data_IF_028996228066
#
_entry.id   IF_028996228066
#
_cell.length_a   1.000
_cell.length_b   1.000
_cell.length_c   1.000
_cell.angle_alpha   90.00
_cell.angle_beta   90.00
_cell.angle_gamma   90.00
#
_symmetry.space_group_name_H-M   'P 1'
#
loop_
_entity.id
_entity.type
_entity.pdbx_description
1 polymer ?
#
# COMPACT_ATOMS: atom_id res chain seq x y z
N UNK A 1 41.52 21.88 -61.79
CA UNK A 1 42.72 22.66 -61.70
C UNK A 1 43.07 22.38 -60.23
N UNK A 2 44.03 21.67 -59.78
CA UNK A 2 45.04 21.81 -59.09
C UNK A 2 45.11 21.93 -57.85
N UNK A 3 45.14 20.77 -56.59
CA UNK A 3 46.18 20.33 -56.84
C UNK A 3 46.40 19.95 -54.93
N UNK A 4 46.71 18.51 -54.55
CA UNK A 4 47.86 18.04 -53.48
C UNK A 4 47.99 18.83 -52.81
N UNK A 5 48.61 18.31 -51.38
CA UNK A 5 49.02 17.40 -50.98
C UNK A 5 48.89 16.93 -49.75
N UNK A 6 49.34 15.56 -48.98
CA UNK A 6 50.16 14.85 -48.79
C UNK A 6 51.09 15.16 -48.08
N UNK A 7 51.08 14.85 -46.91
CA UNK A 7 52.49 14.37 -45.86
C UNK A 7 52.58 13.13 -44.59
N UNK A 8 53.21 12.31 -44.88
CA UNK A 8 53.30 11.48 -43.69
C UNK A 8 54.46 11.13 -43.49
N UNK A 9 54.27 11.29 -42.04
CA UNK A 9 56.07 10.57 -41.56
C UNK A 9 55.76 9.98 -39.95
N UNK A 10 55.84 8.45 -40.16
CA UNK A 10 57.37 7.60 -39.91
C UNK A 10 57.62 7.76 -38.52
N UNK A 11 57.72 7.08 -37.95
CA UNK A 11 58.77 6.27 -36.80
C UNK A 11 59.35 6.85 -35.39
N UNK A 12 59.84 5.96 -34.31
CA UNK A 12 60.66 5.38 -33.80
C UNK A 12 60.34 4.89 -32.59
N UNK A 13 60.73 3.87 -32.33
CA UNK A 13 60.49 2.33 -30.93
C UNK A 13 61.79 3.06 -30.52
N UNK A 14 61.95 2.87 -29.36
CA UNK A 14 63.38 3.07 -28.58
C UNK A 14 62.96 1.70 -27.37
N UNK A 15 63.30 0.35 -27.57
CA UNK A 15 63.68 -0.83 -26.44
C UNK A 15 64.97 -0.22 -25.69
N UNK A 16 64.57 -0.20 -23.73
CA UNK A 16 65.51 -0.38 -22.86
C UNK A 16 65.07 -1.72 -22.06
N UNK A 17 65.86 -2.39 -21.82
CA UNK A 17 65.65 -3.36 -21.21
C UNK A 17 66.87 -3.17 -19.72
N UNK A 18 66.29 -3.47 -18.74
CA UNK A 18 67.34 -3.78 -17.37
C UNK A 18 66.82 -4.43 -16.66
N UNK A 19 67.26 -5.42 -16.65
CA UNK A 19 67.42 -6.60 -15.46
C UNK A 19 67.63 -5.97 -13.66
N UNK A 20 66.67 -6.70 -12.95
CA UNK A 20 67.08 -6.34 -11.21
C UNK A 20 66.19 -6.97 -10.69
N UNK A 21 66.78 -8.26 -9.85
CA UNK A 21 66.64 -8.77 -8.81
C UNK A 21 65.49 -9.20 -8.26
N UNK A 22 65.06 -10.34 -7.80
CA UNK A 22 64.00 -10.64 -7.40
C UNK A 22 64.00 -10.79 -5.84
N UNK A 23 63.05 -10.44 -4.97
CA UNK A 23 62.41 -10.53 -4.15
C UNK A 23 61.24 -11.54 -3.98
N UNK A 24 60.97 -12.68 -3.36
CA UNK A 24 59.96 -13.74 -3.52
C UNK A 24 59.40 -13.43 -1.69
N UNK A 25 58.16 -12.43 -1.69
CA UNK A 25 57.90 -12.49 -0.23
C UNK A 25 56.45 -13.39 -0.59
N UNK A 26 57.06 -14.74 -0.12
CA UNK A 26 55.75 -15.77 0.65
C UNK A 26 54.35 -14.93 0.97
N UNK A 27 53.31 -14.31 0.33
CA UNK A 27 51.77 -14.25 1.04
C UNK A 27 51.13 -15.27 1.44
N UNK A 28 51.37 -15.77 2.91
CA UNK A 28 50.35 -16.37 3.55
C UNK A 28 48.78 -16.13 3.47
N UNK A 29 47.83 -17.06 3.39
CA UNK A 29 46.77 -16.71 3.71
C UNK A 29 46.41 -15.80 4.84
N UNK A 30 45.17 -14.46 4.45
CA UNK A 30 44.94 -14.15 5.73
C UNK A 30 44.07 -15.02 7.09
N UNK A 31 43.96 -14.23 7.78
CA UNK A 31 43.08 -15.13 8.91
C UNK A 31 41.99 -15.08 8.82
N UNK A 32 41.73 -16.13 9.08
CA UNK A 32 40.31 -16.74 8.87
C UNK A 32 39.24 -15.45 10.61
N UNK A 33 38.98 -15.00 9.62
CA UNK A 33 37.67 -14.31 10.92
C UNK A 33 36.88 -15.24 11.38
N UNK A 34 36.83 -15.50 12.45
CA UNK A 34 35.68 -15.92 13.51
C UNK A 34 34.59 -15.32 13.14
N UNK A 35 33.78 -16.47 13.02
CA UNK A 35 32.65 -15.74 13.30
C UNK A 35 31.97 -15.86 14.61
N UNK A 36 31.26 -14.34 14.59
CA UNK A 36 30.49 -14.09 16.37
C UNK A 36 29.90 -15.63 16.68
N UNK A 37 30.27 -15.59 17.67
CA UNK A 37 29.56 -17.12 18.81
C UNK A 37 27.87 -16.25 19.08
N UNK A 38 27.19 -16.90 18.45
CA UNK A 38 25.48 -16.57 18.64
C UNK A 38 25.42 -16.66 20.27
N UNK A 39 24.56 -15.58 20.67
CA UNK A 39 24.45 -15.47 22.24
C UNK A 39 22.80 -16.41 22.35
N UNK A 40 22.93 -16.80 23.42
CA UNK A 40 22.12 -17.76 24.28
C UNK A 40 20.96 -16.63 24.07
N UNK A 41 19.68 -17.33 23.90
CA UNK A 41 18.50 -16.64 23.98
C UNK A 41 18.15 -15.81 25.22
N UNK A 42 17.42 -15.34 25.60
CA UNK A 42 16.86 -14.82 26.91
C UNK A 42 15.78 -15.88 27.31
N UNK A 43 15.95 -16.48 28.75
CA UNK A 43 15.17 -17.49 29.18
C UNK A 43 13.40 -16.91 29.13
N UNK A 44 12.71 -17.80 29.41
CA UNK A 44 11.02 -17.05 29.08
C UNK A 44 10.74 -16.62 30.36
N UNK A 45 9.84 -15.74 30.30
CA UNK A 45 9.95 -14.68 31.94
C UNK A 45 8.61 -16.03 32.34
N UNK A 46 8.67 -15.74 34.07
CA UNK A 46 8.14 -16.91 35.15
C UNK A 46 6.51 -16.36 34.55
N UNK A 47 6.09 -17.47 35.15
CA UNK A 47 4.37 -17.34 35.32
C UNK A 47 3.81 -16.33 36.26
N UNK A 48 3.09 -15.76 36.16
CA UNK A 48 2.37 -14.75 36.98
C UNK A 48 1.75 -15.62 38.01
N UNK A 49 1.77 -14.78 39.63
CA UNK A 49 0.92 -15.69 40.74
C UNK A 49 -0.25 -15.82 40.20
N UNK A 50 -1.29 -16.40 40.72
CA UNK A 50 -2.30 -16.85 40.68
C UNK A 50 -3.75 -15.99 41.64
N UNK A 51 -4.15 -14.75 40.75
CA UNK A 51 -4.99 -13.74 41.45
C UNK A 51 -6.34 -14.93 42.20
N UNK A 52 -6.14 -14.31 43.57
CA UNK A 52 -6.95 -14.85 44.51
C UNK A 52 -8.39 -14.39 44.50
N UNK A 53 -9.40 -14.88 44.15
CA UNK A 53 -10.70 -14.43 43.67
C UNK A 53 -11.22 -13.64 44.98
N UNK A 54 -11.92 -12.68 44.87
CA UNK A 54 -12.31 -11.40 46.04
C UNK A 54 -14.07 -12.82 46.67
N UNK A 55 -14.27 -12.70 47.68
CA UNK A 55 -15.36 -13.26 48.16
C UNK A 55 -16.63 -12.40 47.58
N UNK A 56 -17.57 -13.28 47.46
CA UNK A 56 -19.00 -12.48 47.36
C UNK A 56 -19.96 -12.01 49.02
N UNK A 57 -19.79 -11.08 48.59
CA UNK A 57 -20.61 -10.10 49.99
C UNK A 57 -21.97 -10.05 49.43
N UNK A 58 -23.62 -10.68 49.84
CA UNK A 58 -24.49 -10.39 49.27
C UNK A 58 -24.93 -9.15 50.25
N UNK A 59 -25.66 -8.37 49.17
CA UNK A 59 -26.38 -7.08 50.00
C UNK A 59 -28.11 -7.00 48.91
N UNK A 60 -28.71 -7.33 49.50
CA UNK A 60 -30.09 -6.91 48.51
C UNK A 60 -30.12 -5.22 48.24
N UNK A 61 -31.26 -5.07 47.55
CA UNK A 61 -31.85 -3.71 47.73
C UNK A 61 -33.13 -4.33 46.90
N UNK A 62 -34.22 -4.11 47.29
CA UNK A 62 -35.90 -3.74 46.77
C UNK A 62 -35.25 -2.32 46.27
N UNK A 63 -36.44 -1.84 45.25
CA UNK A 63 -37.05 -0.25 45.54
C UNK A 63 -37.18 -0.29 44.18
N UNK A 64 -38.47 -0.47 43.51
CA UNK A 64 -39.16 0.32 42.45
C UNK A 64 -39.80 1.04 42.55
N UNK A 65 -39.40 2.52 41.79
CA UNK A 65 -40.59 3.37 42.09
C UNK A 65 -40.40 3.67 40.31
N UNK A 66 -41.94 3.70 39.68
CA UNK A 66 -42.29 3.85 38.55
C UNK A 66 -42.25 5.40 38.10
N UNK A 67 -41.67 6.07 37.86
CA UNK A 67 -41.85 7.87 37.07
C UNK A 67 -42.48 7.95 35.76
N UNK A 68 -43.74 8.42 35.86
CA UNK A 68 -44.65 8.69 34.42
C UNK A 68 -44.14 10.30 34.00
N UNK A 69 -43.78 10.43 33.05
CA UNK A 69 -43.17 11.54 32.44
C UNK A 69 -44.18 11.84 31.35
N UNK A 70 -45.14 13.00 31.43
CA UNK A 70 -46.40 13.54 30.26
C UNK A 70 -45.49 14.05 29.20
N UNK A 71 -45.84 14.11 28.01
CA UNK A 71 -44.86 14.70 27.17
C UNK A 71 -45.64 16.05 26.93
N UNK A 72 -44.56 17.22 26.48
CA UNK A 72 -44.82 18.29 25.78
C UNK A 72 -44.44 18.28 24.34
N UNK A 73 -45.17 18.60 23.62
CA UNK A 73 -44.89 18.84 21.98
C UNK A 73 -44.26 19.79 22.13
N UNK A 74 -42.70 20.48 21.42
CA UNK A 74 -42.38 21.72 21.03
C UNK A 74 -41.83 21.14 19.64
N UNK A 75 -42.66 21.83 18.71
CA UNK A 75 -42.14 21.64 17.35
C UNK A 75 -41.18 22.77 16.97
N UNK A 76 -40.33 22.47 16.49
CA UNK A 76 -38.85 22.89 15.83
C UNK A 76 -38.08 22.13 14.54
N UNK A 77 -38.31 22.40 13.66
CA UNK A 77 -37.35 21.20 12.89
C UNK A 77 -35.84 21.94 12.96
N UNK A 78 -35.29 20.97 13.46
CA UNK A 78 -33.61 21.21 13.36
C UNK A 78 -33.07 20.05 12.76
N UNK A 79 -32.43 20.14 11.66
CA UNK A 79 -31.64 18.50 10.57
C UNK A 79 -31.13 18.04 11.61
N UNK A 80 -31.32 16.45 11.20
CA UNK A 80 -30.71 15.66 12.13
C UNK A 80 -28.64 16.38 11.72
N UNK A 81 -28.34 16.26 13.00
CA UNK A 81 -26.85 15.77 12.94
C UNK A 81 -26.33 15.16 12.63
N UNK A 82 -25.67 14.80 11.79
CA UNK A 82 -25.07 13.29 11.16
C UNK A 82 -23.87 12.71 12.25
N UNK A 83 -24.62 11.93 12.90
CA UNK A 83 -23.55 11.11 13.77
C UNK A 83 -22.02 10.88 13.28
N UNK A 84 -21.39 11.32 14.12
CA UNK A 84 -19.75 10.88 13.52
C UNK A 84 -19.41 9.46 13.14
N UNK A 85 -19.42 9.00 12.28
CA UNK A 85 -18.23 7.71 12.02
C UNK A 85 -17.90 7.08 13.43
N UNK A 86 -17.44 7.68 14.34
CA UNK A 86 -17.29 7.29 15.38
C UNK A 86 -17.86 6.67 16.38
N UNK A 87 -19.34 7.37 16.63
CA UNK A 87 -20.08 7.16 17.35
C UNK A 87 -20.95 5.99 16.87
N UNK A 88 -20.76 5.30 14.98
CA UNK A 88 -21.02 4.24 14.88
C UNK A 88 -20.47 3.28 15.10
N UNK A 89 -18.97 3.24 15.19
CA UNK A 89 -17.72 2.48 15.21
C UNK A 89 -17.89 1.72 16.99
N UNK A 90 -18.16 3.19 17.75
CA UNK A 90 -18.49 2.34 19.11
C UNK A 90 -19.47 2.01 19.45
N UNK A 91 -20.82 2.23 18.70
CA UNK A 91 -21.71 1.53 18.15
C UNK A 91 -21.63 0.02 18.27
N UNK A 92 -20.69 -0.02 17.26
CA UNK A 92 -20.93 -1.51 16.97
C UNK A 92 -20.16 -2.25 18.16
N UNK A 93 -19.51 -1.79 18.35
CA UNK A 93 -18.20 -2.67 19.35
C UNK A 93 -19.19 -2.99 20.63
N UNK A 94 -19.95 -2.42 20.97
CA UNK A 94 -20.73 -2.49 22.14
C UNK A 94 -21.70 -3.91 21.38
N UNK A 95 -22.11 -4.25 20.76
CA UNK A 95 -22.70 -5.04 20.42
C UNK A 95 -23.08 -6.38 20.45
N UNK A 96 -23.40 -6.93 21.34
CA UNK A 96 -23.40 -7.90 22.30
C UNK A 96 -23.21 -9.54 21.34
N UNK A 97 -21.83 -10.38 21.75
CA UNK A 97 -21.46 -12.01 21.32
C UNK A 97 -22.78 -12.76 20.97
N UNK A 98 -22.62 -13.15 19.41
CA UNK A 98 -23.59 -13.43 19.02
C UNK A 98 -23.24 -15.29 19.57
N UNK A 99 -24.05 -16.21 19.73
CA UNK A 99 -23.59 -17.44 20.47
C UNK A 99 -22.77 -18.27 18.90
N UNK A 100 -21.43 -19.04 18.74
CA UNK A 100 -21.13 -19.39 17.94
C UNK A 100 -22.21 -20.58 17.68
N UNK A 101 -21.88 -20.47 15.98
CA UNK A 101 -23.05 -21.00 15.08
C UNK A 101 -22.14 -23.01 15.22
N UNK A 102 -22.91 -24.00 15.50
CA UNK A 102 -22.45 -24.78 15.46
C UNK A 102 -21.73 -25.18 13.40
N UNK A 103 -20.59 -26.03 13.67
CA UNK A 103 -20.01 -26.75 12.89
C UNK A 103 -19.12 -25.89 11.95
N UNK A 104 -18.20 -26.93 12.14
CA UNK A 104 -16.68 -26.49 11.12
C UNK A 104 -16.59 -26.92 9.40
N UNK A 105 -17.40 -25.86 8.99
CA UNK A 105 -17.12 -25.68 7.19
C UNK A 105 -16.17 -24.42 7.44
N UNK A 106 -15.17 -25.11 6.90
CA UNK A 106 -14.16 -23.59 6.56
C UNK A 106 -14.62 -22.77 5.51
N UNK A 107 -14.71 -21.54 6.00
CA UNK A 107 -15.11 -20.29 5.43
C UNK A 107 -14.91 -20.28 3.95
N UNK A 108 -15.59 -20.06 3.12
CA UNK A 108 -15.70 -19.98 1.66
C UNK A 108 -15.05 -18.83 1.08
N UNK A 109 -13.95 -18.88 0.18
CA UNK A 109 -13.66 -17.70 -0.82
C UNK A 109 -14.84 -17.05 -1.46
N UNK A 110 -14.29 -15.91 -1.80
CA UNK A 110 -15.71 -15.00 -2.66
C UNK A 110 -16.75 -14.89 -1.79
N UNK A 111 -16.85 -14.71 -0.79
CA UNK A 111 -17.97 -14.20 0.18
C UNK A 111 -17.51 -12.80 0.26
N UNK A 112 -16.80 -12.43 0.93
CA UNK A 112 -16.47 -10.53 1.15
C UNK A 112 -17.01 -10.03 -0.37
N UNK A 113 -17.37 -8.59 -0.07
CA UNK A 113 -17.46 -8.26 -1.28
C UNK A 113 -17.03 -6.37 -0.81
N UNK A 114 -16.50 -6.25 -1.94
CA UNK A 114 -15.58 -5.19 -2.10
C UNK A 114 -15.34 -4.21 -3.17
N UNK A 115 -15.39 -2.47 -2.58
CA UNK A 115 -15.38 -1.41 -3.68
C UNK A 115 -13.20 -1.29 -4.13
N UNK A 116 -13.27 -0.56 -4.89
CA UNK A 116 -12.49 -0.01 -5.21
C UNK A 116 -12.46 1.41 -5.27
N UNK A 117 -11.27 2.32 -5.02
CA UNK A 117 -11.38 4.03 -5.70
C UNK A 117 -10.23 4.25 -6.32
N UNK A 118 -9.84 4.77 -7.24
CA UNK A 118 -8.72 5.29 -7.64
C UNK A 118 -8.76 7.36 -7.38
N UNK A 119 -7.79 7.78 -6.72
CA UNK A 119 -7.89 9.19 -6.22
C UNK A 119 -7.06 10.09 -7.12
N UNK A 120 -5.78 9.39 -8.01
CA UNK A 120 -5.41 9.83 -9.49
C UNK A 120 -6.22 10.18 -10.58
N UNK A 121 -7.32 9.07 -10.41
CA UNK A 121 -8.41 9.47 -11.85
C UNK A 121 -9.33 9.81 -11.20
N UNK A 122 -9.57 10.43 -9.74
CA UNK A 122 -10.93 10.99 -9.15
C UNK A 122 -10.12 12.26 -8.90
N UNK A 123 -9.06 13.25 -9.20
CA UNK A 123 -8.26 14.70 -8.48
C UNK A 123 -9.05 15.29 -7.88
N UNK A 124 -10.14 15.58 -8.58
CA UNK A 124 -10.94 16.77 -8.08
C UNK A 124 -11.60 16.73 -6.59
N UNK A 125 -12.31 15.10 -6.65
CA UNK A 125 -13.36 14.60 -5.51
C UNK A 125 -11.97 14.26 -4.33
N UNK A 126 -10.63 13.47 -4.75
CA UNK A 126 -9.98 13.64 -3.78
C UNK A 126 -9.45 15.39 -2.79
N UNK A 127 -9.27 16.09 -4.17
CA UNK A 127 -8.76 17.13 -3.17
C UNK A 127 -9.52 17.72 -2.58
N UNK A 128 -11.13 18.19 -3.02
CA UNK A 128 -12.04 18.16 -1.78
C UNK A 128 -12.36 16.97 -0.47
N UNK A 129 -11.95 16.09 -0.49
CA UNK A 129 -11.97 15.07 0.42
C UNK A 129 -10.82 15.33 1.79
N UNK A 130 -10.05 15.96 1.07
CA UNK A 130 -8.25 16.43 1.64
C UNK A 130 -8.49 17.28 2.68
N UNK A 131 -9.48 18.67 1.59
CA UNK A 131 -9.71 19.50 2.39
C UNK A 131 -10.65 19.35 3.89
N UNK A 132 -11.26 19.22 3.60
CA UNK A 132 -12.28 18.21 4.86
C UNK A 132 -11.56 17.44 5.82
N UNK A 133 -10.95 16.60 5.86
CA UNK A 133 -9.84 15.62 6.79
C UNK A 133 -9.22 16.91 6.89
N UNK A 134 -8.25 17.74 6.31
CA UNK A 134 -6.96 18.77 7.34
C UNK A 134 -8.44 19.61 8.19
N UNK A 135 -9.67 20.31 7.68
CA UNK A 135 -10.20 20.68 8.40
C UNK A 135 -10.39 20.39 9.44
N UNK A 136 -10.47 19.32 9.77
CA UNK A 136 -11.20 18.49 11.16
C UNK A 136 -9.88 17.65 12.04
N UNK A 137 -8.84 17.64 11.46
CA UNK A 137 -7.72 16.79 12.19
C UNK A 137 -7.46 17.04 13.35
N UNK A 138 -8.03 18.05 14.30
CA UNK A 138 -8.07 18.12 15.64
C UNK A 138 -6.62 18.24 16.04
N UNK A 139 -5.18 18.58 15.10
CA UNK A 139 -3.82 18.64 15.47
C UNK A 139 -2.94 17.75 15.18
N UNK A 140 -3.80 16.35 14.26
CA UNK A 140 -2.80 15.31 13.84
C UNK A 140 -2.33 16.26 12.72
N UNK A 141 -0.76 15.49 12.33
CA UNK A 141 -0.43 16.20 11.27
C UNK A 141 -0.57 15.23 10.05
N UNK A 142 -1.84 15.24 9.45
CA UNK A 142 -2.44 14.26 8.03
C UNK A 142 -1.11 14.48 7.20
N UNK A 143 -0.99 13.93 6.02
CA UNK A 143 -0.12 13.96 4.98
C UNK A 143 -0.77 15.01 3.83
N UNK A 144 -0.07 16.02 3.10
CA UNK A 144 -0.97 16.61 2.22
C UNK A 144 -0.32 15.99 0.26
N UNK A 145 -1.40 15.76 -0.13
CA UNK A 145 -0.98 15.11 -1.30
C UNK A 145 -2.28 15.64 -2.25
N UNK A 146 -1.51 16.53 -3.39
CA UNK A 146 -2.26 17.65 -4.12
C UNK A 146 -2.23 16.23 -5.31
N UNK A 147 -3.49 15.72 -5.83
CA UNK A 147 -3.32 14.71 -6.74
C UNK A 147 -4.16 15.86 -7.99
N UNK A 148 -4.03 16.95 -7.93
CA UNK A 148 -4.64 17.69 -9.16
C UNK A 148 -3.79 18.20 -9.87
N UNK A 149 -2.71 18.62 -9.27
CA UNK A 149 -1.45 18.82 -9.64
C UNK A 149 -0.39 18.37 -9.25
N UNK A 150 -0.46 17.51 -10.89
CA UNK A 150 0.75 16.39 -10.67
C UNK A 150 1.45 16.40 -12.33
N UNK A 151 2.60 15.69 -12.14
CA UNK A 151 3.47 15.95 -13.42
C UNK A 151 3.59 14.01 -13.62
N UNK A 152 2.93 13.81 -14.48
CA UNK A 152 3.19 11.90 -14.92
C UNK A 152 4.48 12.07 -16.08
N UNK A 153 5.34 11.30 -15.48
CA UNK A 153 6.50 10.95 -16.62
C UNK A 153 6.29 10.07 -16.86
N UNK A 154 6.24 9.95 -18.27
CA UNK A 154 5.96 8.59 -19.11
C UNK A 154 7.47 8.21 -20.02
N UNK A 155 8.02 6.66 -19.76
CA UNK A 155 9.13 6.57 -20.55
C UNK A 155 8.12 5.51 -21.49
N UNK A 156 9.05 5.86 -22.83
CA UNK A 156 8.27 4.75 -23.96
C UNK A 156 9.78 4.16 -24.79
N UNK A 157 9.81 2.89 -25.14
CA UNK A 157 11.35 2.51 -25.80
C UNK A 157 10.62 2.59 -27.29
N UNK A 158 11.25 1.84 -27.91
CA UNK A 158 11.05 1.13 -29.88
C UNK A 158 9.68 0.97 -29.78
N UNK A 159 9.34 1.73 -31.03
CA UNK A 159 7.77 1.34 -30.96
C UNK A 159 6.69 1.94 -29.96
N UNK A 160 7.11 2.69 -28.74
CA UNK A 160 6.12 3.04 -28.70
C UNK A 160 5.57 2.65 -27.01
N UNK A 161 6.14 1.37 -27.59
CA UNK A 161 5.84 0.50 -25.72
C UNK A 161 6.19 1.35 -24.71
N UNK A 162 5.77 1.40 -23.39
CA UNK A 162 5.89 1.06 -22.08
C UNK A 162 7.65 0.81 -21.32
N UNK A 163 8.32 1.71 -21.06
CA UNK A 163 9.34 0.88 -20.75
C UNK A 163 9.19 0.95 -18.83
N UNK A 164 8.63 -0.43 -18.30
CA UNK A 164 8.60 -0.74 -17.09
C UNK A 164 10.19 -0.41 -16.26
N UNK A 165 10.36 0.18 -15.17
CA UNK A 165 11.55 -0.29 -14.16
C UNK A 165 12.28 0.74 -14.52
N UNK A 166 12.63 1.93 -15.47
CA UNK A 166 13.55 2.90 -16.06
C UNK A 166 14.28 3.28 -14.90
N UNK A 167 15.10 3.99 -14.31
CA UNK A 167 15.59 4.97 -13.18
C UNK A 167 14.63 6.50 -13.58
N UNK A 168 14.34 7.13 -12.95
CA UNK A 168 14.25 8.54 -12.91
C UNK A 168 14.64 9.43 -11.70
N UNK A 169 15.61 10.04 -12.40
CA UNK A 169 16.03 11.12 -10.85
C UNK A 169 15.67 12.64 -11.47
N UNK A 170 15.24 13.16 -10.61
CA UNK A 170 14.24 14.44 -10.38
C UNK A 170 15.23 15.35 -9.66
N UNK A 171 16.23 16.13 -10.44
CA UNK A 171 17.04 17.22 -9.48
C UNK A 171 15.95 17.95 -9.24
N UNK A 172 15.99 18.47 -7.96
CA UNK A 172 14.90 19.55 -7.44
C UNK A 172 15.48 21.15 -6.97
N UNK A 173 14.93 22.03 -7.20
CA UNK A 173 15.79 23.37 -6.56
C UNK A 173 16.39 23.42 -5.05
N UNK A 174 15.77 22.47 -4.24
CA UNK A 174 16.08 22.41 -2.85
C UNK A 174 16.12 20.96 -2.29
N UNK A 175 16.98 20.55 -1.81
CA UNK A 175 17.06 19.43 -0.94
C UNK A 175 18.24 18.01 -1.98
N UNK A 176 17.79 16.92 -1.37
CA UNK A 176 18.40 15.71 -2.18
C UNK A 176 17.74 15.08 -3.39
N UNK A 177 18.54 14.64 -4.89
CA UNK A 177 17.96 14.39 -5.93
C UNK A 177 16.50 13.54 -5.61
N UNK A 178 15.84 13.03 -6.02
CA UNK A 178 14.35 12.10 -5.88
C UNK A 178 14.56 11.30 -6.83
N UNK A 179 14.81 10.10 -6.49
CA UNK A 179 14.94 8.35 -7.35
C UNK A 179 13.85 7.52 -7.34
N UNK A 180 13.33 7.65 -8.66
CA UNK A 180 12.50 6.40 -8.73
C UNK A 180 12.63 5.63 -9.69
N UNK A 181 11.49 5.28 -9.94
CA UNK A 181 11.58 4.28 -10.87
C UNK A 181 9.66 4.11 -11.97
N UNK A 182 10.38 4.22 -12.98
CA UNK A 182 8.95 4.02 -13.75
C UNK A 182 8.06 2.58 -13.47
N UNK A 183 6.69 2.61 -13.08
CA UNK A 183 5.99 1.53 -13.09
C UNK A 183 5.92 0.42 -14.25
N UNK A 184 5.33 -0.63 -14.36
CA UNK A 184 5.11 -1.51 -15.51
C UNK A 184 4.12 -0.57 -16.79
N UNK A 185 3.19 0.16 -16.22
CA UNK A 185 2.92 0.93 -17.16
C UNK A 185 3.82 2.36 -18.03
N UNK A 186 4.95 2.13 -17.49
CA UNK A 186 5.88 3.07 -17.98
C UNK A 186 6.28 4.44 -16.94
N UNK A 187 5.06 4.40 -16.20
CA UNK A 187 5.10 6.04 -15.72
C UNK A 187 5.43 6.36 -14.41
N UNK A 188 5.50 7.21 -14.01
CA UNK A 188 6.04 7.78 -12.53
C UNK A 188 5.13 9.18 -12.33
N UNK A 189 4.44 9.36 -11.15
CA UNK A 189 4.04 10.36 -11.28
C UNK A 189 4.76 11.44 -9.86
N UNK A 190 4.51 12.76 -10.22
CA UNK A 190 5.57 13.75 -9.66
C UNK A 190 4.36 14.48 -9.17
N UNK A 191 4.48 15.05 -7.78
CA UNK A 191 3.51 15.50 -6.97
C UNK A 191 4.30 16.99 -6.95
N UNK A 192 4.07 18.05 -7.23
CA UNK A 192 4.87 19.10 -7.33
C UNK A 192 4.89 20.06 -5.97
N UNK A 193 4.22 19.93 -4.75
CA UNK A 193 4.18 20.20 -3.66
C UNK A 193 4.87 19.34 -2.85
N UNK A 194 4.44 17.93 -2.58
CA UNK A 194 5.23 17.39 -1.97
C UNK A 194 6.60 16.67 -2.19
N UNK A 195 6.75 16.95 -3.71
CA UNK A 195 8.47 16.54 -4.05
C UNK A 195 9.15 17.73 -4.50
N UNK A 196 8.62 18.88 -3.84
CA UNK A 196 8.89 20.40 -3.84
C UNK A 196 9.68 21.17 -5.36
N UNK A 197 9.10 20.54 -6.03
CA UNK A 197 9.54 20.67 -7.93
C UNK A 197 9.26 22.60 -8.27
N UNK A 198 9.97 23.12 -8.72
CA UNK A 198 9.93 24.23 -9.03
C UNK A 198 11.09 24.39 -10.81
N UNK A 199 10.73 25.68 -11.16
CA UNK A 199 11.07 26.23 -12.60
C UNK A 199 12.50 25.53 -12.86
N UNK A 200 13.35 25.38 -12.25
CA UNK A 200 14.76 24.87 -12.02
C UNK A 200 14.75 23.23 -12.42
N UNK A 201 13.82 22.62 -12.00
CA UNK A 201 13.69 21.09 -12.19
C UNK A 201 13.79 20.30 -13.26
N UNK A 202 14.88 19.27 -13.06
CA UNK A 202 15.11 18.58 -14.66
C UNK A 202 14.80 16.97 -14.36
N UNK A 203 14.54 16.57 -14.95
CA UNK A 203 14.14 14.85 -14.57
C UNK A 203 14.81 14.41 -16.13
N UNK A 204 16.03 13.15 -15.28
CA UNK A 204 17.13 12.73 -15.73
C UNK A 204 16.30 11.02 -15.97
N UNK A 205 15.98 10.37 -17.18
CA UNK A 205 15.80 9.40 -17.31
C UNK A 205 16.92 8.53 -17.77
N UNK A 206 17.37 6.71 -17.06
CA UNK A 206 18.42 5.94 -17.47
C UNK A 206 17.54 4.47 -17.57
N UNK A 207 18.12 3.80 -18.50
CA UNK A 207 17.72 2.81 -18.87
C UNK A 207 18.73 1.70 -19.10
N UNK A 208 18.81 0.38 -18.10
CA UNK A 208 20.48 -0.62 -18.33
C UNK A 208 20.85 -0.30 -19.47
N UNK A 209 22.10 0.05 -20.00
CA UNK A 209 22.72 -0.48 -20.89
C UNK A 209 22.00 1.04 -21.64
N UNK A 210 21.43 1.53 -21.61
CA UNK A 210 21.21 3.06 -22.69
C UNK A 210 21.44 4.55 -22.22
N UNK A 211 22.05 5.50 -22.91
CA UNK A 211 22.10 6.53 -22.74
C UNK A 211 21.18 7.36 -21.75
N UNK A 212 21.67 8.19 -21.41
CA UNK A 212 21.15 9.01 -20.03
C UNK A 212 20.41 10.00 -20.76
N UNK A 213 18.84 10.60 -20.51
CA UNK A 213 18.03 11.71 -21.06
C UNK A 213 17.50 12.37 -20.16
N UNK A 214 18.53 13.83 -20.48
CA UNK A 214 17.85 14.77 -19.31
C UNK A 214 16.81 15.66 -20.18
N UNK A 215 15.71 16.21 -19.07
CA UNK A 215 14.58 17.34 -19.66
C UNK A 215 14.40 18.02 -18.34
N UNK A 216 14.34 19.38 -19.02
CA UNK A 216 13.57 20.33 -17.65
C UNK A 216 12.02 20.02 -17.79
N UNK A 217 11.70 19.76 -16.14
CA UNK A 217 10.55 19.36 -15.75
C UNK A 217 9.42 20.88 -15.66
N UNK A 218 8.60 20.97 -16.16
CA UNK A 218 7.65 21.81 -16.58
C UNK A 218 6.72 22.01 -15.65
N UNK A 219 6.58 22.53 -14.62
CA UNK A 219 4.86 22.60 -13.52
C UNK A 219 4.00 23.51 -14.07
N UNK A 220 3.10 23.10 -14.30
CA UNK A 220 1.54 24.08 -14.85
C UNK A 220 0.74 23.60 -14.24
N UNK A 221 -0.01 24.57 -14.03
CA UNK A 221 -1.38 24.31 -13.41
C UNK A 221 -2.14 22.93 -14.04
N UNK A 222 -2.68 21.96 -12.79
CA UNK A 222 -3.15 20.98 -13.28
C UNK A 222 -2.38 19.76 -13.31
N UNK A 223 -2.65 18.69 -14.16
CA UNK A 223 -2.59 17.93 -14.12
C UNK A 223 -1.09 17.67 -15.59
N UNK A 224 -0.03 17.45 -15.54
CA UNK A 224 0.30 17.38 -17.17
C UNK A 224 1.47 16.09 -17.36
N UNK A 225 2.07 15.87 -18.49
CA UNK A 225 2.48 14.70 -19.03
C UNK A 225 4.32 15.36 -19.61
N UNK A 226 5.25 14.94 -19.32
CA UNK A 226 6.63 14.87 -19.94
C UNK A 226 6.87 13.20 -20.83
N UNK A 227 6.77 13.36 -22.08
CA UNK A 227 6.77 11.84 -22.82
C UNK A 227 8.44 11.80 -22.62
N UNK A 228 8.90 10.94 -22.16
CA UNK A 228 10.30 10.66 -22.45
C UNK A 228 10.60 9.31 -23.14
N UNK A 229 11.34 9.30 -24.87
CA UNK A 229 11.40 7.97 -25.52
C UNK A 229 12.83 8.29 -25.53
N UNK A 230 13.26 6.38 -25.06
CA UNK A 230 14.44 6.04 -24.85
C UNK A 230 14.61 5.17 -25.92
N UNK A 231 15.88 5.12 -26.21
CA UNK A 231 16.26 3.52 -27.16
C UNK A 231 16.55 2.65 -26.43
N UNK A 232 15.46 2.12 -25.92
CA UNK A 232 16.05 0.52 -25.38
C UNK A 232 14.33 -0.39 -25.92
N UNK A 233 14.24 -1.52 -26.17
CA UNK A 233 13.87 -2.38 -25.66
C UNK A 233 12.48 -2.98 -24.90
N UNK A 234 11.49 -2.72 -24.64
CA UNK A 234 10.58 -2.58 -23.31
C UNK A 234 10.58 -4.27 -23.16
N UNK A 235 11.04 -4.62 -21.68
CA UNK A 235 10.86 -6.00 -21.76
C UNK A 235 9.50 -6.19 -20.31
N UNK A 236 8.88 -7.61 -20.34
CA UNK A 236 7.81 -7.40 -19.73
C UNK A 236 7.93 -8.17 -18.56
N UNK A 237 7.53 -7.06 -17.31
CA UNK A 237 8.09 -8.03 -16.13
C UNK A 237 8.05 -9.40 -16.02
N UNK A 238 9.00 -10.38 -15.26
CA UNK A 238 9.10 -11.84 -15.20
C UNK A 238 8.41 -11.95 -13.40
N UNK A 239 8.84 -11.39 -12.72
CA UNK A 239 8.98 -11.51 -10.93
C UNK A 239 7.72 -10.59 -10.54
N UNK A 240 7.07 -11.08 -9.62
CA UNK A 240 6.20 -10.68 -9.12
C UNK A 240 6.62 -10.77 -7.47
N UNK A 241 6.54 -9.80 -6.57
CA UNK A 241 6.82 -9.88 -4.86
C UNK A 241 5.29 -9.60 -4.60
N UNK A 242 4.65 -10.14 -3.85
CA UNK A 242 3.33 -9.81 -2.92
C UNK A 242 3.77 -9.73 -1.41
N UNK A 243 3.63 -8.53 -1.03
CA UNK A 243 3.66 -9.06 0.77
C UNK A 243 2.47 -8.48 1.30
N UNK A 244 1.55 -9.53 2.27
CA UNK A 244 0.59 -8.59 2.82
C UNK A 244 1.05 -8.87 4.14
N UNK A 245 0.34 -7.41 4.63
CA UNK A 245 0.55 -7.11 6.04
C UNK A 245 -0.77 -6.20 6.72
N UNK A 246 -1.37 -7.44 7.66
CA UNK A 246 -2.49 -7.96 8.27
C UNK A 246 -2.55 -7.64 9.20
N UNK A 247 -3.35 -6.30 9.69
CA UNK A 247 -3.82 -6.33 10.92
C UNK A 247 -4.96 -7.33 11.83
N UNK A 248 -4.03 -7.72 13.23
CA UNK A 248 -4.44 -8.82 13.88
C UNK A 248 -5.00 -8.74 15.30
N UNK A 249 -5.52 -7.04 15.18
CA UNK A 249 -6.39 -6.59 16.54
C UNK A 249 -7.89 -7.72 16.56
N UNK A 250 -8.15 -7.22 18.15
CA UNK A 250 -9.51 -8.09 17.77
C UNK A 250 -10.33 -7.85 16.79
N UNK A 251 -10.82 -6.06 16.62
CA UNK A 251 -11.70 -5.81 15.81
C UNK A 251 -11.81 -6.50 14.25
N UNK A 252 -10.75 -7.29 13.68
CA UNK A 252 -10.04 -7.81 12.42
C UNK A 252 -10.74 -9.62 12.68
N UNK A 253 -11.64 -9.66 14.02
CA UNK A 253 -11.89 -11.29 13.90
C UNK A 253 -12.34 -12.04 12.76
N UNK A 254 -13.51 -10.64 11.86
CA UNK A 254 -14.10 -11.38 11.47
C UNK A 254 -13.82 -11.18 9.94
N UNK A 255 -12.85 -11.09 9.64
CA UNK A 255 -12.28 -10.11 8.11
C UNK A 255 -11.32 -11.55 8.02
N UNK A 256 -10.12 -11.59 9.26
CA UNK A 256 -9.22 -12.54 9.18
C UNK A 256 -9.77 -14.12 8.84
N UNK A 257 -10.81 -14.46 9.37
CA UNK A 257 -11.00 -16.10 8.93
C UNK A 257 -11.61 -16.04 7.23
N UNK A 258 -11.77 -14.56 7.01
CA UNK A 258 -12.28 -14.64 5.35
C UNK A 258 -11.22 -14.06 4.74
N UNK A 259 -10.41 -13.56 5.29
CA UNK A 259 -9.10 -13.33 4.23
C UNK A 259 -7.86 -14.81 4.36
N UNK A 260 -8.37 -15.44 5.02
CA UNK A 260 -7.40 -17.01 5.32
C UNK A 260 -7.96 -17.79 3.69
N UNK A 261 -9.33 -17.42 3.48
CA UNK A 261 -9.99 -18.49 2.15
C UNK A 261 -9.73 -17.31 0.95
N UNK A 262 -9.56 -16.48 1.72
CA UNK A 262 -9.68 -15.24 0.27
C UNK A 262 -8.24 -15.60 -0.44
N UNK A 263 -7.34 -15.04 -0.10
CA UNK A 263 -5.70 -15.10 -0.27
C UNK A 263 -5.33 -16.57 -1.17
N UNK A 264 -5.86 -17.93 -1.27
CA UNK A 264 -5.65 -18.88 -2.14
C UNK A 264 -6.27 -18.53 -3.03
N UNK A 265 -7.64 -17.95 -2.80
CA UNK A 265 -8.39 -17.47 -4.61
C UNK A 265 -7.21 -17.10 -5.21
N UNK A 266 -7.47 -15.69 -4.97
CA UNK A 266 -6.41 -14.99 -5.29
C UNK A 266 -4.97 -15.18 -6.27
N UNK A 267 -4.11 -15.99 -5.34
CA UNK A 267 -3.01 -16.35 -6.03
C UNK A 267 -2.86 -18.21 -6.90
N UNK A 268 -4.42 -18.74 -6.85
CA UNK A 268 -4.58 -19.47 -7.97
C UNK A 268 -4.96 -18.18 -8.91
N UNK A 269 -5.90 -17.52 -9.14
CA UNK A 269 -6.21 -16.67 -9.78
C UNK A 269 -5.05 -15.61 -10.75
N UNK A 270 -3.77 -15.15 -10.20
CA UNK A 270 -2.89 -14.34 -10.35
C UNK A 270 -2.17 -15.54 -11.38
N UNK A 271 -1.75 -17.15 -10.58
CA UNK A 271 -1.01 -17.92 -11.47
C UNK A 271 -1.76 -18.42 -12.73
N UNK A 272 -2.84 -18.56 -12.85
CA UNK A 272 -4.01 -18.30 -13.64
C UNK A 272 -3.44 -17.16 -15.19
N UNK A 273 -3.53 -15.86 -14.56
CA UNK A 273 -3.10 -15.19 -15.63
C UNK A 273 -1.91 -14.69 -15.89
N UNK A 274 -0.62 -15.09 -15.21
CA UNK A 274 0.30 -14.60 -15.52
C UNK A 274 1.09 -16.21 -15.32
N UNK A 275 1.32 -17.08 -16.43
CA UNK A 275 1.68 -18.42 -16.23
C UNK A 275 3.37 -18.17 -16.71
N UNK A 276 3.83 -18.42 -15.63
CA UNK A 276 5.40 -18.37 -15.79
C UNK A 276 5.95 -17.28 -15.28
N UNK A 277 5.15 -15.99 -14.47
CA UNK A 277 5.19 -15.27 -13.27
C UNK A 277 6.41 -15.95 -12.15
N UNK A 278 7.71 -15.86 -12.29
CA UNK A 278 8.10 -15.88 -10.81
C UNK A 278 7.56 -15.01 -9.39
N UNK A 279 6.85 -16.07 -8.53
CA UNK A 279 5.98 -14.75 -7.81
C UNK A 279 6.33 -15.93 -6.45
N UNK A 280 6.49 -14.44 -5.61
CA UNK A 280 6.96 -14.83 -4.45
C UNK A 280 5.60 -13.93 -2.97
N UNK A 281 5.22 -14.40 -2.05
CA UNK A 281 4.33 -14.28 -0.72
C UNK A 281 5.36 -13.75 0.00
N UNK A 282 5.37 -12.43 0.86
CA UNK A 282 5.37 -12.69 2.24
C UNK A 282 4.08 -12.13 3.46
N UNK A 283 4.36 -12.63 4.33
CA UNK A 283 3.19 -12.22 5.67
C UNK A 283 4.01 -11.92 6.50
N UNK A 284 3.16 -10.60 6.88
CA UNK A 284 3.12 -9.38 8.21
C UNK A 284 2.14 -9.55 9.23
N UNK A 285 1.68 -9.96 10.28
CA UNK A 285 0.71 -9.96 10.78
C UNK A 285 1.32 -8.69 11.94
N UNK A 286 0.17 -7.64 12.40
CA UNK A 286 0.80 -6.61 13.65
C UNK A 286 -0.71 -6.55 14.23
N UNK A 287 -0.27 -5.94 15.72
CA UNK A 287 -1.07 -6.11 16.72
C UNK A 287 -0.77 -4.03 17.25
N UNK A 288 -1.16 -3.85 18.52
CA UNK A 288 -0.67 -2.68 19.22
C UNK A 288 0.22 -3.04 19.90
N UNK A 289 0.76 -1.70 20.35
CA UNK A 289 2.09 -2.30 21.73
C UNK A 289 1.30 -2.43 22.80
N UNK A 290 1.92 -3.26 23.69
CA UNK A 290 0.91 -4.10 24.48
C UNK A 290 0.54 -5.54 24.39
N UNK A 291 0.26 -5.86 22.95
CA UNK A 291 0.01 -7.03 22.74
C UNK A 291 0.76 -8.05 23.22
N UNK A 292 0.59 -9.41 23.05
CA UNK A 292 1.21 -10.51 23.18
C UNK A 292 2.35 -10.93 22.04
N UNK A 293 1.96 -9.58 20.97
CA UNK A 293 3.33 -9.71 20.01
C UNK A 293 3.03 -8.07 19.60
N UNK A 294 4.02 -7.30 18.79
CA UNK A 294 3.44 -6.19 17.62
C UNK A 294 3.45 -6.31 16.47
N UNK A 295 4.63 -7.02 16.42
CA UNK A 295 5.31 -7.25 14.74
C UNK A 295 5.33 -8.70 14.81
N UNK A 296 4.77 -9.90 13.77
CA UNK A 296 5.06 -11.43 12.87
C UNK A 296 5.80 -11.43 11.64
N UNK A 297 6.69 -12.03 11.30
CA UNK A 297 7.20 -11.67 10.17
C UNK A 297 7.21 -13.01 9.82
N UNK A 298 6.63 -13.22 8.42
CA UNK A 298 6.76 -14.90 7.85
C UNK A 298 7.54 -14.38 6.27
N UNK A 299 8.62 -14.93 6.00
CA UNK A 299 9.35 -14.21 4.98
C UNK A 299 9.26 -14.32 3.45
N UNK A 300 9.44 -14.09 2.80
CA UNK A 300 8.85 -14.42 0.78
C UNK A 300 9.28 -15.70 0.60
N UNK A 301 8.31 -16.44 0.20
CA UNK A 301 8.28 -17.93 -0.44
C UNK A 301 7.63 -17.90 -1.39
N UNK A 302 7.76 -19.01 -2.70
CA UNK A 302 7.17 -18.86 -3.84
C UNK A 302 6.44 -20.04 -3.54
N UNK A 303 5.64 -21.16 -2.22
CA UNK A 303 5.20 -21.96 -1.58
C UNK A 303 4.17 -21.12 -1.10
N UNK A 304 2.87 -21.34 -1.78
CA UNK A 304 2.05 -20.76 -2.10
C UNK A 304 1.01 -21.41 -0.12
N UNK A 305 1.67 -22.59 -0.17
CA UNK A 305 0.82 -23.35 1.13
C UNK A 305 1.21 -23.43 2.22
N UNK A 306 2.42 -22.76 2.41
CA UNK A 306 2.94 -22.40 3.01
C UNK A 306 2.40 -20.68 4.11
N UNK A 307 2.43 -20.09 3.19
CA UNK A 307 1.94 -18.93 3.41
C UNK A 307 0.51 -19.02 4.01
N UNK A 308 -0.36 -20.02 3.53
CA UNK A 308 -1.65 -20.40 3.57
C UNK A 308 -1.48 -21.13 5.34
N UNK A 309 -0.73 -21.48 5.87
CA UNK A 309 -0.38 -22.21 6.76
C UNK A 309 -0.23 -21.24 7.79
N UNK A 310 0.68 -20.46 7.56
CA UNK A 310 1.20 -19.93 8.47
C UNK A 310 0.37 -18.44 9.04
N UNK A 311 -0.89 -18.20 7.95
CA UNK A 311 -2.06 -17.31 8.06
C UNK A 311 -2.82 -17.60 9.11
N UNK A 312 -2.93 -19.52 8.47
CA UNK A 312 -4.12 -20.06 9.24
C UNK A 312 -4.04 -20.13 10.85
N UNK A 313 -2.60 -20.37 10.93
CA UNK A 313 -2.54 -19.83 12.50
C UNK A 313 -2.36 -18.67 13.44
N UNK A 314 -2.54 -17.56 12.54
CA UNK A 314 -2.67 -15.97 13.13
C UNK A 314 -4.47 -16.21 13.38
N UNK A 315 -4.47 -15.26 14.68
CA UNK A 315 -5.85 -15.14 15.78
C UNK A 315 -6.04 -13.49 15.75
N UNK A 316 -7.18 -13.32 15.33
CA UNK A 316 -7.54 -11.88 15.79
C UNK A 316 -7.48 -11.80 17.14
N UNK A 317 -7.20 -10.65 18.26
CA UNK A 317 -6.85 -10.77 19.36
C UNK A 317 -5.85 -9.60 20.01
N UNK A 318 -6.14 -8.97 21.15
CA UNK A 318 -5.27 -7.70 21.57
C UNK A 318 -6.10 -6.20 20.82
N UNK A 319 -5.61 -5.70 20.45
CA UNK A 319 -6.22 -4.27 20.77
C UNK A 319 -6.55 -4.20 22.01
N UNK A 320 -7.05 -2.86 21.99
CA UNK A 320 -7.53 -2.06 23.26
C UNK A 320 -8.19 -0.68 23.30
N UNK A 321 -7.51 -0.16 22.07
CA UNK A 321 -8.24 1.02 21.76
C UNK A 321 -7.91 1.29 20.46
N UNK A 322 -8.16 2.40 19.61
CA UNK A 322 -8.58 2.71 18.06
C UNK A 322 -6.92 2.40 17.40
N UNK A 323 -6.46 3.36 17.82
CA UNK A 323 -4.63 3.30 17.22
C UNK A 323 -4.01 2.07 17.53
N UNK A 324 -3.26 1.77 16.64
CA UNK A 324 -2.88 0.60 16.11
C UNK A 324 -1.35 0.70 15.51
N UNK A 325 -0.68 -0.48 16.07
CA UNK A 325 0.71 -0.63 15.17
C UNK A 325 1.38 -0.52 14.12
N UNK A 326 0.49 0.32 13.04
CA UNK A 326 1.04 -0.18 12.06
C UNK A 326 2.07 0.29 11.38
N UNK A 327 2.68 2.05 11.94
CA UNK A 327 4.09 2.20 11.98
C UNK A 327 5.16 1.23 11.97
N UNK A 328 5.07 0.77 12.47
CA UNK A 328 5.97 -0.65 12.98
C UNK A 328 5.83 -1.64 11.97
N UNK A 329 4.60 -2.22 11.56
CA UNK A 329 4.27 -2.97 10.24
C UNK A 329 4.67 -2.57 9.04
N UNK A 330 4.81 -1.44 9.15
CA UNK A 330 5.24 -0.69 7.65
C UNK A 330 7.12 -0.60 7.99
N UNK A 331 7.34 -0.18 8.74
CA UNK A 331 8.74 -0.52 8.96
C UNK A 331 9.51 -1.68 8.59
N UNK A 332 8.86 -2.92 9.31
CA UNK A 332 8.88 -4.19 8.95
C UNK A 332 8.99 -4.44 7.12
N UNK A 333 7.80 -3.94 6.60
CA UNK A 333 7.42 -4.25 5.11
C UNK A 333 8.81 -3.80 4.85
N UNK A 334 9.14 -2.10 4.44
CA UNK A 334 9.90 -1.86 4.04
C UNK A 334 11.80 -2.31 4.05
N UNK A 335 11.92 -3.51 5.71
CA UNK A 335 13.05 -3.82 5.48
C UNK A 335 13.07 -5.42 4.85
N UNK A 336 11.99 -5.82 4.14
CA UNK A 336 11.54 -6.69 3.11
C UNK A 336 12.86 -7.29 2.27
N UNK A 337 13.57 -8.19 2.11
CA UNK A 337 14.21 -8.37 0.86
C UNK A 337 13.52 -8.42 -0.56
N UNK A 338 13.50 -7.19 -1.03
CA UNK A 338 12.00 -7.59 -2.33
C UNK A 338 13.26 -6.78 -3.51
N UNK A 339 12.90 -7.52 -4.29
CA UNK A 339 13.61 -8.04 -5.50
C UNK A 339 13.66 -6.79 -6.51
N UNK A 340 14.92 -5.95 -6.99
CA UNK A 340 14.42 -5.04 -7.89
C UNK A 340 13.67 -4.76 -9.50
N UNK A 341 14.02 -6.35 -9.49
CA UNK A 341 13.34 -6.14 -11.06
C UNK A 341 12.18 -6.66 -10.88
N UNK A 342 11.11 -7.36 -9.76
CA UNK A 342 10.18 -7.76 -9.92
C UNK A 342 8.86 -6.27 -9.78
N UNK A 343 7.83 -7.07 -10.78
CA UNK A 343 6.35 -5.84 -9.35
C UNK A 343 6.56 -6.40 -8.12
N UNK A 344 6.06 -5.32 -7.40
CA UNK A 344 6.06 -5.04 -5.87
C UNK A 344 4.70 -4.60 -5.59
N UNK A 345 3.54 -5.07 -4.80
CA UNK A 345 2.70 -5.04 -4.28
C UNK A 345 2.88 -5.28 -2.64
N UNK A 346 2.56 -4.08 -1.55
CA UNK A 346 1.91 -4.41 -0.33
C UNK A 346 0.57 -4.32 -0.27
N UNK A 347 -0.13 -5.34 -0.07
CA UNK A 347 -1.11 -5.26 0.84
C UNK A 347 -1.58 -4.81 2.36
N UNK A 348 -2.27 -3.83 2.28
CA UNK A 348 -2.49 -3.69 3.75
C UNK A 348 -3.71 -3.53 4.20
N UNK A 349 -4.16 -4.32 4.89
CA UNK A 349 -5.68 -4.90 5.22
C UNK A 349 -5.77 -4.24 6.76
N UNK A 350 -6.44 -3.52 7.02
CA UNK A 350 -6.29 -2.86 8.63
C UNK A 350 -8.00 -1.81 8.60
N UNK A 351 -8.76 -1.49 10.00
CA UNK A 351 -9.64 -0.68 9.90
C UNK A 351 -8.87 0.03 11.13
N UNK A 352 -7.77 0.24 11.58
CA UNK A 352 -7.36 1.24 12.48
C UNK A 352 -6.16 2.06 11.80
N UNK A 353 -5.97 3.18 12.33
CA UNK A 353 -5.02 4.53 11.95
C UNK A 353 -3.62 3.71 12.91
N UNK A 354 -2.52 4.60 12.46
CA UNK A 354 -1.43 4.20 13.67
C UNK A 354 -1.66 5.51 14.49
N UNK A 355 -1.12 5.39 15.90
CA UNK A 355 -0.71 6.61 16.70
C UNK A 355 -0.87 7.84 16.38
N UNK A 356 -1.03 8.88 16.87
CA UNK A 356 -1.20 10.23 16.31
C UNK A 356 0.11 10.29 16.25
N UNK A 357 1.02 10.56 17.58
CA UNK A 357 2.14 10.58 17.12
C UNK A 357 3.14 9.96 16.33
N UNK A 358 2.66 8.60 15.39
CA UNK A 358 2.68 7.90 14.69
C UNK A 358 2.77 7.88 12.81
N UNK A 359 1.68 8.94 12.68
CA UNK A 359 1.38 9.35 11.58
C UNK A 359 2.47 9.73 10.80
N UNK A 360 3.05 10.65 10.74
CA UNK A 360 4.38 11.08 10.44
C UNK A 360 5.23 10.24 9.72
N UNK A 361 5.68 9.01 10.71
CA UNK A 361 6.12 7.79 10.89
C UNK A 361 6.18 7.18 9.57
N UNK A 362 4.90 6.19 9.92
CA UNK A 362 4.25 5.48 8.78
C UNK A 362 3.82 5.68 7.47
N UNK A 363 3.38 7.64 7.67
CA UNK A 363 3.82 8.23 6.13
C UNK A 363 5.31 7.89 5.39
N UNK A 364 6.14 8.39 6.11
CA UNK A 364 7.78 8.27 5.84
C UNK A 364 8.00 6.70 4.78
N UNK A 365 7.36 5.50 5.38
CA UNK A 365 7.43 4.41 5.36
C UNK A 365 6.90 4.16 3.69
N UNK A 366 5.57 5.46 3.90
CA UNK A 366 5.24 4.81 2.44
C UNK A 366 5.29 5.48 1.16
N UNK A 367 6.64 7.29 1.74
CA UNK A 367 7.51 7.49 0.70
C UNK A 367 8.99 6.64 0.49
N UNK A 368 8.97 5.84 0.90
CA UNK A 368 10.31 5.02 0.98
C UNK A 368 9.71 3.69 0.18
N UNK A 369 8.30 3.59 0.49
CA UNK A 369 7.88 2.57 -0.75
C UNK A 369 7.56 2.89 -1.89
N UNK A 370 7.30 4.25 -1.96
CA UNK A 370 6.96 4.87 -3.47
C UNK A 370 8.36 4.97 -4.17
N UNK A 371 9.63 5.45 -3.39
CA UNK A 371 11.41 5.04 -4.32
C UNK A 371 11.59 3.52 -4.64
N UNK A 372 11.41 2.98 -3.72
CA UNK A 372 11.35 1.75 -4.11
C UNK A 372 10.53 0.99 -4.98
N UNK A 373 9.39 1.54 -5.73
CA UNK A 373 8.30 1.14 -6.17
C UNK A 373 7.79 0.25 -6.03
N UNK A 374 7.47 0.08 -4.78
CA UNK A 374 6.02 -0.71 -3.79
C UNK A 374 4.78 -0.12 -4.07
N UNK A 375 3.78 -0.17 -4.79
CA UNK A 375 2.27 -0.61 -4.77
C UNK A 375 1.88 -0.95 -3.77
N UNK A 376 1.32 0.05 -2.67
CA UNK A 376 0.39 -0.17 -1.53
C UNK A 376 -0.83 -0.09 -2.19
N UNK A 377 -1.43 -1.07 -1.55
CA UNK A 377 -2.98 -1.57 -1.85
C UNK A 377 -3.79 -1.76 -0.36
N UNK A 378 -4.05 -0.26 -0.13
CA UNK A 378 -4.86 -0.75 0.92
C UNK A 378 -6.16 -1.28 0.93
N UNK A 379 -6.95 -1.50 2.06
CA UNK A 379 -8.14 -2.83 2.13
C UNK A 379 -8.69 -2.44 3.92
N UNK A 380 -9.63 -1.30 3.36
CA UNK A 380 -10.24 -0.93 4.80
C UNK A 380 -10.85 -1.88 4.97
N UNK A 381 -11.29 -2.27 6.31
CA UNK A 381 -11.91 -3.44 6.76
C UNK A 381 -13.29 -2.61 7.64
N UNK A 382 -13.93 -3.50 8.19
CA UNK A 382 -15.40 -3.22 9.26
C UNK A 382 -14.64 -2.26 10.15
N UNK A 383 -15.31 -0.85 10.02
CA UNK A 383 -15.49 -0.20 10.88
C UNK A 383 -14.25 0.78 10.81
N UNK A 384 -14.12 0.67 9.59
CA UNK A 384 -12.68 2.06 9.51
C UNK A 384 -12.74 3.20 9.90
N UNK A 385 -11.69 4.07 10.40
CA UNK A 385 -11.31 5.11 11.33
C UNK A 385 -11.46 6.07 10.11
N UNK A 386 -11.87 7.21 10.13
CA UNK A 386 -11.51 8.14 9.26
C UNK A 386 -10.41 8.52 8.83
N UNK A 387 -9.31 8.76 10.05
CA UNK A 387 -7.88 8.72 9.98
C UNK A 387 -7.10 7.49 9.05
N UNK A 388 -7.96 6.62 9.29
CA UNK A 388 -7.08 5.51 8.59
C UNK A 388 -7.50 5.65 7.07
N UNK A 389 -8.75 5.92 7.02
CA UNK A 389 -9.07 5.90 5.49
C UNK A 389 -8.56 7.28 4.67
N UNK A 390 -8.28 8.21 5.43
CA UNK A 390 -7.55 9.57 4.90
C UNK A 390 -5.74 8.65 4.81
N UNK A 391 -4.91 8.05 5.87
CA UNK A 391 -3.93 7.71 5.11
C UNK A 391 -3.64 6.68 3.97
N UNK A 392 -4.65 5.62 4.24
CA UNK A 392 -4.96 4.60 3.28
C UNK A 392 -5.12 5.34 2.01
N UNK A 393 -5.87 6.51 1.35
CA UNK A 393 -5.95 6.88 0.39
C UNK A 393 -5.18 7.86 0.09
N UNK A 394 -4.30 8.03 0.84
CA UNK A 394 -2.76 8.72 0.87
C UNK A 394 -1.48 7.86 0.22
N UNK A 395 -1.57 7.04 0.60
CA UNK A 395 -0.43 6.12 0.95
C UNK A 395 -1.13 5.74 -0.82
N UNK A 396 -2.24 5.13 -0.57
CA UNK A 396 -2.59 4.49 -2.59
C UNK A 396 -2.54 5.38 -3.66
N UNK A 397 -2.64 6.98 -3.84
CA UNK A 397 -2.44 7.66 -4.22
C UNK A 397 -1.07 8.31 -4.42
N UNK A 398 0.03 8.20 -3.47
CA UNK A 398 1.39 8.80 -3.99
C UNK A 398 2.50 7.00 -4.22
N UNK A 399 1.87 5.93 -4.31
CA UNK A 399 2.58 4.70 -4.16
C UNK A 399 1.64 4.09 -5.80
N UNK A 400 0.69 5.29 -6.70
CA UNK A 400 0.08 4.50 -7.86
C UNK A 400 -0.50 3.35 -7.63
N UNK A 401 -1.51 3.82 -6.60
CA UNK A 401 -2.39 2.30 -6.40
C UNK A 401 -3.77 2.81 -6.51
N UNK A 402 -4.62 1.49 -5.87
CA UNK A 402 -6.13 2.12 -5.49
C UNK A 402 -6.36 1.71 -4.36
N UNK A 403 -7.17 2.67 -3.43
CA UNK A 403 -8.25 2.07 -2.30
C UNK A 403 -9.10 1.36 -2.74
N UNK A 404 -8.92 0.03 -1.17
CA UNK A 404 -9.81 -0.77 -1.74
C UNK A 404 -10.73 -0.97 -0.24
N UNK A 405 -12.20 -1.44 -0.38
CA UNK A 405 -12.76 -1.33 0.68
C UNK A 405 -13.92 -2.37 1.31
N UNK A 406 -14.04 -3.16 2.11
CA UNK A 406 -15.04 -3.60 2.39
C UNK A 406 -16.62 -3.16 2.31
N UNK A 407 -17.57 -3.67 1.71
CA UNK A 407 -18.99 -3.66 1.59
C UNK A 407 -19.54 -4.42 2.38
N UNK A 408 -21.41 -3.94 2.72
CA UNK A 408 -21.93 -4.88 3.29
C UNK A 408 -22.65 -5.72 2.40
N UNK A 409 -22.46 -5.37 1.19
CA UNK A 409 -23.40 -6.69 0.09
C UNK A 409 -23.50 -7.49 0.64
N UNK A 410 -22.63 -8.82 0.89
CA UNK A 410 -22.26 -9.75 1.30
C UNK A 410 -23.71 -10.51 2.42
N UNK A 411 -23.23 -9.28 3.04
CA UNK A 411 -24.13 -9.63 4.72
C UNK A 411 -23.67 -10.34 5.27
N UNK A 412 -22.09 -10.65 5.17
CA UNK A 412 -21.49 -11.53 6.33
C UNK A 412 -20.23 -10.31 6.53
N UNK A 413 -19.97 -10.04 8.19
CA UNK A 413 -19.19 -9.57 8.84
C UNK A 413 -19.87 -8.65 9.88
N UNK A 414 -19.07 -7.81 10.49
CA UNK A 414 -19.86 -6.21 10.96
C UNK A 414 -20.04 -5.66 10.07
N UNK A 415 -21.17 -4.37 10.39
CA UNK A 415 -21.09 -3.42 9.24
C UNK A 415 -19.76 -2.72 8.86
N UNK A 416 -19.43 -2.49 7.99
CA UNK A 416 -18.93 -1.78 7.09
C UNK A 416 -18.95 -0.30 6.99
N UNK A 417 -18.10 1.05 7.47
CA UNK A 417 -17.72 2.67 7.61
C UNK A 417 -18.23 2.78 5.92
N UNK A 418 -19.35 2.94 5.42
CA UNK A 418 -19.68 3.86 4.05
C UNK A 418 -18.66 4.43 3.98
N UNK A 419 -17.43 4.33 2.56
CA UNK A 419 -16.84 5.14 1.98
C UNK A 419 -16.38 6.54 1.45
N UNK A 420 -15.62 7.54 1.86
CA UNK A 420 -15.95 9.25 1.82
C UNK A 420 -15.86 9.44 -0.13
N UNK A 421 -16.14 8.13 -0.78
CA UNK A 421 -16.17 8.53 -2.27
C UNK A 421 -17.19 8.85 -2.95
N UNK A 422 -17.16 8.80 -4.42
CA UNK A 422 -18.36 9.03 -5.08
C UNK A 422 -18.86 8.32 -6.04
N UNK A 423 -18.02 7.38 -6.15
CA UNK A 423 -18.66 6.04 -7.36
C UNK A 423 -17.67 5.14 -7.38
N UNK A 424 -18.19 3.69 -7.48
CA UNK A 424 -17.63 2.28 -7.22
C UNK A 424 -18.71 1.49 -7.39
N UNK A 425 -17.78 0.40 -7.82
CA UNK A 425 -18.78 -1.07 -8.49
C UNK A 425 -18.23 -1.78 -7.17
N UNK A 426 -19.19 -2.42 -6.67
CA UNK A 426 -18.93 -3.41 -5.57
C UNK A 426 -19.25 -4.94 -6.20
N UNK A 427 -18.06 -5.53 -5.84
CA UNK A 427 -17.41 -6.97 -6.75
C UNK A 427 -16.92 -7.89 -5.48
N UNK A 428 -16.54 -8.77 -5.77
CA UNK A 428 -16.38 -10.15 -4.62
C UNK A 428 -15.27 -9.16 -4.65
N UNK A 429 -14.08 -9.56 -3.15
CA UNK A 429 -13.32 -9.28 -2.91
C UNK A 429 -11.89 -9.77 -3.69
N UNK A 430 -11.90 -11.05 -3.86
CA UNK A 430 -10.96 -11.97 -4.28
C UNK A 430 -10.55 -11.74 -5.90
N UNK A 431 -11.80 -11.55 -6.39
CA UNK A 431 -11.84 -10.99 -7.60
C UNK A 431 -11.44 -9.44 -7.79
N UNK A 432 -11.66 -8.91 -6.71
CA UNK A 432 -11.61 -7.07 -6.91
C UNK A 432 -9.56 -7.25 -6.85
N UNK A 433 -9.13 -7.85 -5.67
CA UNK A 433 -7.63 -7.61 -5.78
C UNK A 433 -6.74 -8.36 -6.36
N UNK A 434 -7.48 -9.33 -7.17
CA UNK A 434 -6.86 -10.31 -7.81
C UNK A 434 -6.48 -9.05 -9.15
N UNK A 435 -7.77 -8.38 -9.63
CA UNK A 435 -8.07 -7.55 -10.91
C UNK A 435 -6.73 -6.43 -10.40
N UNK A 436 -6.74 -5.93 -9.41
CA UNK A 436 -5.90 -4.69 -8.64
C UNK A 436 -4.39 -5.12 -9.10
N UNK A 437 -3.96 -6.30 -8.74
CA UNK A 437 -3.00 -6.45 -8.68
C UNK A 437 -2.18 -6.93 -10.57
N UNK A 438 -3.06 -7.65 -11.11
CA UNK A 438 -3.24 -7.92 -12.36
C UNK A 438 -3.31 -6.31 -13.23
N UNK A 439 -4.01 -5.68 -12.90
CA UNK A 439 -3.27 -4.29 -13.00
C UNK A 439 -2.14 -3.48 -12.88
N UNK A 440 -1.11 -3.86 -11.44
CA UNK A 440 -0.01 -3.31 -11.60
C UNK A 440 0.97 -4.53 -12.53
N UNK A 441 1.02 -5.89 -12.67
CA UNK A 441 1.76 -6.57 -13.56
C UNK A 441 1.52 -6.21 -15.00
N UNK A 442 0.35 -6.06 -15.21
CA UNK A 442 0.37 -5.67 -16.61
C UNK A 442 0.52 -4.20 -16.75
N UNK A 443 0.30 -3.51 -16.04
CA UNK A 443 0.89 -1.61 -16.11
C UNK A 443 -0.69 -1.25 -16.80
N UNK A 444 -1.55 -2.02 -16.91
CA UNK A 444 -3.39 -1.52 -17.84
C UNK A 444 -4.49 -2.28 -16.28
N UNK A 445 -5.15 -1.32 -16.56
CA UNK A 445 -6.14 -1.26 -15.48
C UNK A 445 -7.34 -2.47 -15.84
N UNK A 446 -7.27 -3.60 -15.18
CA UNK A 446 -8.08 -4.13 -15.38
C UNK A 446 -9.56 -4.13 -14.62
N UNK A 447 -10.72 -4.00 -14.83
CA UNK A 447 -12.08 -3.46 -14.80
C UNK A 447 -12.69 -4.91 -14.95
N UNK A 448 -13.65 -5.04 -14.01
CA UNK A 448 -14.57 -6.29 -13.58
C UNK A 448 -15.72 -6.64 -15.01
N UNK A 449 -15.79 -7.60 -14.96
CA UNK A 449 -16.83 -8.23 -16.35
C UNK A 449 -18.50 -7.61 -15.88
N UNK A 450 -19.87 -7.20 -16.86
CA UNK A 450 -20.57 -7.22 -15.98
C UNK A 450 -21.70 -8.06 -15.65
N UNK A 451 -21.09 -9.38 -15.17
CA UNK A 451 -21.29 -10.45 -14.59
C UNK A 451 -21.06 -10.39 -13.23
N UNK A 452 -19.34 -10.14 -13.05
CA UNK A 452 -18.60 -9.79 -11.57
C UNK A 452 -19.45 -8.86 -10.93
N UNK A 453 -19.94 -7.49 -11.56
CA UNK A 453 -20.05 -6.14 -10.83
C UNK A 453 -22.11 -6.72 -10.10
N UNK A 454 -22.02 -7.01 -8.91
CA UNK A 454 -23.20 -7.09 -7.83
C UNK A 454 -24.04 -5.68 -7.67
N UNK A 455 -22.85 -4.27 -7.21
CA UNK A 455 -23.56 -3.96 -7.16
C UNK A 455 -22.78 -2.14 -7.86
N UNK A 456 -23.64 -1.00 -8.01
CA UNK A 456 -22.85 0.55 -8.88
C UNK A 456 -23.43 1.14 -7.65
N UNK A 457 -22.87 1.85 -7.55
CA UNK A 457 -22.61 3.64 -6.68
C UNK A 457 -21.66 4.68 -7.65
N UNK A 458 -23.16 5.57 -7.73
CA UNK A 458 -22.86 7.10 -8.37
C UNK A 458 -22.21 6.41 -9.97
N UNK A 459 -21.95 7.46 -10.89
CA UNK A 459 -21.88 7.52 -12.37
C UNK A 459 -20.20 6.93 -12.32
N UNK A 460 -20.01 5.82 -13.03
CA UNK A 460 -18.83 5.51 -12.71
C UNK A 460 -18.78 4.78 -14.36
N UNK A 461 -17.02 5.23 -14.41
CA UNK A 461 -16.60 4.58 -16.02
C UNK A 461 -15.09 4.43 -15.88
N UNK A 462 -14.66 3.01 -16.23
CA UNK A 462 -13.56 2.73 -15.95
C UNK A 462 -12.23 3.00 -15.07
N UNK A 463 -12.82 3.84 -13.63
CA UNK A 463 -12.08 4.34 -12.38
C UNK A 463 -13.03 5.32 -12.48
N UNK A 464 -13.23 6.27 -12.83
CA UNK A 464 -13.34 7.87 -12.90
C UNK A 464 -15.18 7.70 -12.48
N UNK A 465 -15.31 9.08 -11.53
CA UNK A 465 -16.80 9.26 -11.48
C UNK A 465 -17.14 10.38 -12.06
N UNK A 466 -17.94 10.05 -12.91
CA UNK A 466 -18.68 11.22 -13.88
C UNK A 466 -19.25 12.34 -13.17
N UNK A 467 -18.96 13.43 -13.67
CA UNK A 467 -19.92 14.80 -13.05
C UNK A 467 -20.77 14.90 -14.02
N UNK A 468 -21.91 15.65 -13.56
CA UNK A 468 -23.01 16.34 -14.64
C UNK A 468 -22.79 17.07 -15.64
N UNK A 469 -21.24 17.90 -16.09
CA UNK A 469 -20.87 18.31 -16.56
C UNK A 469 -20.24 17.24 -18.20
N UNK A 470 -19.50 15.87 -16.88
CA UNK A 470 -19.70 14.97 -18.67
C UNK A 470 -21.08 14.44 -18.97
N UNK A 471 -22.06 14.43 -18.23
CA UNK A 471 -23.10 13.60 -18.83
C UNK A 471 -24.16 14.36 -19.97
N UNK A 472 -23.84 15.46 -20.80
CA UNK A 472 -24.18 15.88 -21.60
C UNK A 472 -23.55 15.42 -23.47
N UNK A 473 -24.39 14.94 -23.93
CA UNK A 473 -23.86 14.68 -25.12
C UNK A 473 -23.54 15.79 -25.89
N UNK A 474 -22.35 15.11 -26.79
CA UNK A 474 -21.94 16.03 -27.65
C UNK A 474 -22.75 16.08 -29.29
#
# INVERSE_FOLDING_TARGET
MRERARNTALVTALAGALAGMGCTTSSGPPPSEALPIPYPAPAPPAPPPPVSAPAADGGGYEGAEDIVVTGSRVDGASRPRRESRRDRAEAASASTFAPPGRGGQGRQAGVLTAGDYDDLLNPTFYAGYVSRALQQQGGRRLPYVDTTQRVTVAVTGRGGRPVPFAHVRVRRPSGPDLDLRTATDGTVVLFPALDRLGDTSRVTVSVPNGPSLTRPLVVSEGASRLEVVVDAQAAAPHAFDLLMVVDATGSMTDEMEYLKAEISSIMAGLAESHPGMDTRIGLIVYRDVGDAYVVREFPFTGDVQQVRAQLAEQRADGGGDTPEAVDQAMKRAMAYPWREDAVKALVLVADAPPHDDRIEATWAEALTARERRIHIVPVAASGVDDSAEFLMRAMAAVTQSRYVFLTDDSGVGLPHADPEVKCYQVTRLDGLLRRVLDSLISGRRVEPSEREVIRRVGPYREGVCETDRQRRPQ
#
